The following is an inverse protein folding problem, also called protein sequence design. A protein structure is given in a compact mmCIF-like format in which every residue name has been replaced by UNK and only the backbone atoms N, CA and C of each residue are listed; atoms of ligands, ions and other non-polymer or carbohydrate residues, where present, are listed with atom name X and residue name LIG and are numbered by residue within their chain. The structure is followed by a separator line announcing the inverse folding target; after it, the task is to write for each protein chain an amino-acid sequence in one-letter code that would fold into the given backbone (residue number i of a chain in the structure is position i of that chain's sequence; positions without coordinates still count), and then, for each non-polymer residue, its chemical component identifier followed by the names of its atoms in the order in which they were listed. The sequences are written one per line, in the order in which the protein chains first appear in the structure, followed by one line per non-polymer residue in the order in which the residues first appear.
data_IF_061502300725
#
_entry.id   IF_061502300725
#
_cell.length_a   1.000
_cell.length_b   1.000
_cell.length_c   1.000
_cell.angle_alpha   90.00
_cell.angle_beta   90.00
_cell.angle_gamma   90.00
#
_symmetry.space_group_name_H-M   'P 1'
#
loop_
_entity.id
_entity.type
_entity.pdbx_description
1 polymer ?
#
# COMPACT_ATOMS: atom_id res chain seq x y z
N UNK A 1 9.54 -21.52 13.39
CA UNK A 1 10.66 -21.07 12.07
C UNK A 1 10.88 -19.45 12.53
N UNK A 2 12.42 -19.31 12.58
CA UNK A 2 13.31 -18.59 13.28
C UNK A 2 13.13 -17.35 11.69
N UNK A 3 12.88 -15.81 11.03
CA UNK A 3 12.95 -14.94 10.77
C UNK A 3 14.26 -14.81 10.33
N UNK A 4 15.28 -14.71 9.54
CA UNK A 4 16.80 -14.05 9.01
C UNK A 4 16.14 -12.80 8.78
N UNK A 5 17.00 -12.20 9.89
CA UNK A 5 17.24 -10.46 8.90
C UNK A 5 18.97 -10.05 8.59
N UNK A 6 18.51 -9.88 7.55
CA UNK A 6 19.65 -10.21 5.98
C UNK A 6 19.71 -8.32 6.01
N UNK A 7 21.48 -7.88 6.04
CA UNK A 7 21.76 -6.92 5.51
C UNK A 7 22.03 -6.70 4.16
N UNK A 8 21.24 -5.95 3.01
CA UNK A 8 21.41 -6.15 1.94
C UNK A 8 22.78 -6.19 0.72
N UNK A 9 23.48 -7.32 1.07
CA UNK A 9 24.84 -7.26 0.68
C UNK A 9 24.76 -8.34 -0.73
N UNK A 10 25.69 -7.79 -1.64
CA UNK A 10 25.56 -9.07 -2.90
C UNK A 10 25.41 -10.53 -2.30
N UNK A 11 25.67 -11.20 -1.68
CA UNK A 11 25.36 -12.35 -0.93
C UNK A 11 24.04 -12.53 -0.43
N UNK A 12 23.54 -11.92 0.56
CA UNK A 12 22.61 -12.10 0.98
C UNK A 12 21.64 -11.83 0.48
N UNK A 13 21.27 -10.86 -0.61
CA UNK A 13 20.43 -10.82 -1.86
C UNK A 13 20.34 -12.08 -2.12
N UNK A 14 21.46 -12.81 -2.91
CA UNK A 14 21.42 -14.22 -3.78
C UNK A 14 20.96 -15.08 -2.89
N UNK A 15 21.64 -14.98 -1.52
CA UNK A 15 20.46 -15.93 -0.89
C UNK A 15 19.14 -15.89 -0.54
N UNK A 16 18.62 -14.73 -0.21
CA UNK A 16 17.17 -13.70 -0.86
C UNK A 16 16.26 -14.45 -1.89
N UNK A 17 17.30 -14.33 -2.66
CA UNK A 17 16.60 -14.86 -3.96
C UNK A 17 17.00 -15.93 -4.18
N UNK A 18 17.12 -16.74 -3.51
CA UNK A 18 17.50 -18.59 -3.85
C UNK A 18 16.22 -19.06 -2.38
N UNK A 19 15.80 -18.13 -1.65
CA UNK A 19 14.79 -18.51 -1.14
C UNK A 19 13.23 -18.15 -1.98
N UNK A 20 13.02 -17.18 -2.76
CA UNK A 20 12.04 -17.37 -3.45
C UNK A 20 12.28 -18.21 -4.46
N UNK A 21 13.23 -18.46 -4.91
CA UNK A 21 13.24 -20.01 -6.41
C UNK A 21 12.82 -21.07 -5.77
N UNK A 22 13.03 -21.32 -4.02
CA UNK A 22 12.34 -22.44 -3.64
C UNK A 22 10.93 -22.33 -2.67
N UNK A 23 10.65 -21.33 -3.06
CA UNK A 23 8.66 -20.75 -3.06
C UNK A 23 9.08 -20.24 -1.35
N UNK A 24 9.80 -20.30 -0.96
CA UNK A 24 10.14 -19.20 0.31
C UNK A 24 9.75 -17.79 0.20
N UNK A 25 9.13 -17.01 1.30
CA UNK A 25 9.09 -15.51 1.52
C UNK A 25 10.41 -14.49 2.20
N UNK A 26 9.94 -13.66 0.97
CA UNK A 26 11.04 -12.84 1.38
C UNK A 26 10.38 -11.41 1.83
N UNK A 27 10.81 -10.81 3.09
CA UNK A 27 10.57 -9.22 2.85
C UNK A 27 11.47 -8.57 2.37
N UNK A 28 10.90 -7.40 2.04
CA UNK A 28 12.45 -6.57 1.07
C UNK A 28 11.53 -4.78 0.95
N UNK A 29 12.71 -3.91 1.31
CA UNK A 29 12.51 -2.66 1.00
C UNK A 29 11.83 -2.29 -0.19
N UNK A 30 11.10 -1.16 -0.64
CA UNK A 30 10.95 -0.41 -1.97
C UNK A 30 11.02 0.60 -1.72
N UNK A 31 10.56 2.09 -3.01
CA UNK A 31 10.67 3.41 -2.51
C UNK A 31 9.38 3.49 -1.65
N UNK A 32 8.23 2.79 -1.60
CA UNK A 32 6.84 3.04 -1.32
C UNK A 32 7.16 2.35 0.06
N UNK A 33 6.82 1.31 -0.02
CA UNK A 33 6.80 0.46 1.31
C UNK A 33 7.48 -0.93 1.48
N UNK A 34 7.81 -1.48 2.47
CA UNK A 34 8.43 -2.83 2.61
C UNK A 34 7.19 -3.51 1.93
N UNK A 35 7.58 -4.55 0.85
CA UNK A 35 6.89 -5.79 0.21
C UNK A 35 7.20 -6.86 0.98
N UNK A 36 6.42 -8.24 0.85
CA UNK A 36 6.32 -9.57 1.61
C UNK A 36 6.48 -10.44 -0.12
N UNK A 37 7.53 -10.29 -0.46
CA UNK A 37 7.78 -11.02 -1.62
C UNK A 37 7.81 -12.99 -1.84
N UNK A 38 6.79 -13.80 -3.01
CA UNK A 38 6.87 -15.06 -3.35
C UNK A 38 7.14 -14.88 -4.41
N UNK A 39 7.52 -16.01 -5.31
CA UNK A 39 7.58 -15.96 -7.13
C UNK A 39 6.13 -15.84 -7.54
N UNK A 40 5.94 -14.88 -8.04
CA UNK A 40 4.65 -14.57 -8.71
C UNK A 40 3.74 -16.01 -9.59
N UNK A 41 4.82 -16.38 -10.33
CA UNK A 41 4.38 -18.05 -10.95
C UNK A 41 4.39 -18.90 -10.31
N UNK A 42 4.51 -19.06 -8.68
CA UNK A 42 3.92 -20.33 -7.84
C UNK A 42 3.03 -19.91 -7.23
N UNK A 43 2.08 -20.96 -7.70
CA UNK A 43 0.88 -21.57 -6.76
C UNK A 43 1.18 -20.94 -5.20
N UNK A 44 2.18 -22.34 -5.14
CA UNK A 44 2.10 -22.43 -3.33
C UNK A 44 3.00 -21.64 -2.63
N UNK A 45 3.74 -20.67 -3.57
CA UNK A 45 4.46 -19.82 -2.75
C UNK A 45 3.85 -18.92 -2.60
N UNK A 46 3.25 -18.12 -3.69
CA UNK A 46 1.93 -17.03 -3.84
C UNK A 46 0.93 -17.17 -2.47
N UNK A 47 0.33 -18.32 -2.59
CA UNK A 47 -0.41 -18.71 -1.74
C UNK A 47 0.24 -18.78 -0.16
N UNK A 48 1.51 -19.24 0.55
CA UNK A 48 1.82 -18.85 1.89
C UNK A 48 1.69 -16.92 2.05
N UNK A 49 2.14 -16.24 0.65
CA UNK A 49 1.73 -14.75 1.66
C UNK A 49 0.36 -14.17 1.95
N UNK A 50 -0.54 -15.13 1.82
CA UNK A 50 -1.76 -14.93 2.43
C UNK A 50 -1.84 -15.65 3.41
N UNK A 51 -1.44 -16.47 3.67
CA UNK A 51 -1.24 -16.96 5.25
C UNK A 51 -0.12 -16.23 6.22
N UNK A 52 0.52 -16.25 5.69
CA UNK A 52 1.45 -15.12 6.51
C UNK A 52 0.94 -13.91 7.11
N UNK A 53 0.57 -13.05 6.35
CA UNK A 53 -0.54 -11.77 6.77
C UNK A 53 -1.52 -12.29 7.07
N UNK A 54 -2.39 -13.23 6.87
CA UNK A 54 -4.19 -13.43 7.38
C UNK A 54 -4.67 -12.69 6.63
N UNK A 55 -4.31 -12.61 5.25
CA UNK A 55 -5.13 -11.58 4.21
C UNK A 55 -6.32 -12.51 3.61
N UNK A 56 -7.20 -12.03 2.89
CA UNK A 56 -7.88 -12.74 2.29
C UNK A 56 -7.49 -13.05 0.42
N UNK A 57 -8.42 -14.17 0.24
CA UNK A 57 -7.38 -14.66 -0.98
C UNK A 57 -7.92 -13.65 -2.10
N UNK A 58 -9.03 -13.24 -2.33
CA UNK A 58 -9.80 -12.59 -2.89
C UNK A 58 -9.34 -11.28 -3.30
N UNK A 59 -8.45 -10.62 -2.97
CA UNK A 59 -7.36 -9.37 -2.72
C UNK A 59 -6.29 -9.92 -3.66
N UNK A 60 -6.34 -8.90 -4.31
CA UNK A 60 -5.12 -9.19 -5.71
C UNK A 60 -3.78 -8.32 -5.21
N UNK A 61 -2.35 -9.30 -5.88
CA UNK A 61 -1.39 -8.81 -5.88
C UNK A 61 -0.61 -8.37 -6.43
N UNK A 62 0.28 -7.24 -6.45
CA UNK A 62 1.17 -6.37 -7.39
C UNK A 62 2.79 -7.47 -7.42
N UNK A 63 2.80 -7.45 -8.72
CA UNK A 63 3.40 -8.34 -9.45
C UNK A 63 4.88 -7.34 -9.47
N UNK A 64 5.92 -7.66 -9.14
CA UNK A 64 7.24 -6.86 -9.39
C UNK A 64 8.37 -7.77 -10.26
N UNK A 65 8.75 -6.72 -11.25
CA UNK A 65 9.50 -6.75 -12.39
C UNK A 65 11.24 -5.86 -12.06
N UNK A 66 11.72 -6.29 -12.34
CA UNK A 66 13.05 -5.56 -12.54
C UNK A 66 13.57 -5.04 -13.72
N UNK A 67 12.98 -5.33 -15.14
CA UNK A 67 13.08 -5.29 -16.05
C UNK A 67 12.07 -4.80 -16.75
N UNK A 68 12.16 -3.61 -16.99
CA UNK A 68 10.98 -3.21 -17.96
C UNK A 68 9.95 -3.90 -19.15
N UNK A 69 11.16 -5.03 -19.87
CA UNK A 69 10.55 -5.98 -21.03
C UNK A 69 10.14 -7.44 -20.50
N UNK A 70 10.20 -7.63 -19.16
CA UNK A 70 9.57 -8.72 -18.38
C UNK A 70 7.73 -8.10 -18.23
N UNK A 71 7.86 -7.34 -18.20
CA UNK A 71 5.99 -7.28 -18.18
C UNK A 71 5.47 -8.28 -19.37
N UNK A 72 6.07 -8.33 -20.64
CA UNK A 72 5.95 -8.74 -21.71
C UNK A 72 5.73 -10.55 -21.28
N UNK A 73 6.64 -10.97 -20.39
CA UNK A 73 6.41 -12.44 -19.60
C UNK A 73 4.96 -12.25 -19.44
N UNK A 74 4.10 -11.50 -18.36
CA UNK A 74 2.68 -10.98 -17.63
C UNK A 74 1.79 -10.75 -18.28
N UNK A 75 2.03 -9.85 -19.44
CA UNK A 75 0.52 -9.37 -20.20
C UNK A 75 0.77 -10.06 -22.03
N UNK A 76 -0.12 -10.03 -22.36
CA UNK A 76 -0.35 -10.80 -23.89
C UNK A 76 0.03 -9.26 -24.85
N UNK A 77 -0.70 -8.19 -24.47
CA UNK A 77 -0.02 -6.98 -25.47
C UNK A 77 0.36 -5.48 -24.22
N UNK A 78 0.95 -5.02 -25.24
CA UNK A 78 1.44 -3.26 -24.53
C UNK A 78 0.88 -2.48 -25.95
N UNK A 79 -0.09 -1.54 -25.38
CA UNK A 79 -0.57 -0.42 -25.73
C UNK A 79 0.40 0.68 -25.87
N UNK A 80 0.40 1.50 -26.87
CA UNK A 80 1.45 2.93 -26.99
C UNK A 80 1.21 3.80 -25.75
N UNK A 81 0.19 3.57 -24.93
CA UNK A 81 -0.15 4.49 -23.77
C UNK A 81 0.91 3.53 -22.62
N UNK A 82 0.66 2.18 -22.23
CA UNK A 82 1.33 1.57 -21.59
C UNK A 82 3.03 1.16 -21.59
N UNK A 83 3.28 1.25 -22.98
CA UNK A 83 4.35 1.78 -22.98
C UNK A 83 5.06 3.05 -22.87
N UNK A 84 4.14 4.17 -23.19
CA UNK A 84 4.56 5.69 -22.65
C UNK A 84 4.73 5.80 -21.16
N UNK A 85 3.41 4.95 -20.53
CA UNK A 85 3.90 5.05 -19.13
C UNK A 85 4.93 4.23 -18.35
N UNK A 86 5.08 3.19 -19.04
CA UNK A 86 6.46 2.82 -18.16
C UNK A 86 8.04 3.51 -18.68
N UNK A 87 8.05 3.85 -19.86
CA UNK A 87 8.96 4.52 -20.31
C UNK A 87 9.25 6.19 -19.61
N UNK A 88 8.24 6.67 -18.97
CA UNK A 88 8.42 7.88 -17.71
C UNK A 88 7.97 7.58 -16.95
N UNK A 89 7.94 6.48 -15.99
CA UNK A 89 7.56 5.96 -14.94
C UNK A 89 8.15 5.45 -14.34
N UNK A 90 8.77 4.00 -15.01
CA UNK A 90 9.77 2.89 -14.39
C UNK A 90 10.79 3.18 -14.68
N UNK A 91 11.86 2.75 -13.61
CA UNK A 91 11.25 2.46 -12.27
C UNK A 91 10.62 3.33 -11.72
N UNK A 92 9.50 2.79 -10.27
CA UNK A 92 9.24 4.14 -10.02
C UNK A 92 7.51 3.80 -9.07
N UNK A 93 6.87 4.91 -8.78
CA UNK A 93 5.74 4.64 -7.61
C UNK A 93 4.29 4.13 -8.72
N UNK A 94 4.93 3.79 -9.87
CA UNK A 94 3.46 3.43 -10.91
C UNK A 94 3.16 1.90 -10.82
N UNK A 95 1.83 1.67 -10.54
CA UNK A 95 1.47 0.20 -10.91
C UNK A 95 0.41 0.17 -11.85
N UNK A 96 0.61 -0.58 -13.12
CA UNK A 96 -0.38 -1.00 -13.51
C UNK A 96 -0.93 -2.14 -13.75
N UNK A 97 -2.22 -1.89 -14.02
CA UNK A 97 -3.34 -3.46 -13.80
C UNK A 97 -3.27 -3.03 -15.39
N UNK A 98 -2.92 -4.76 -16.35
CA UNK A 98 -3.04 -5.17 -17.31
C UNK A 98 -3.75 -6.34 -17.70
N UNK A 99 -4.45 -6.55 -18.75
CA UNK A 99 -4.89 -8.34 -18.80
C UNK A 99 -3.63 -9.10 -18.54
N UNK A 100 -3.99 -10.47 -17.81
CA UNK A 100 -2.80 -11.54 -17.33
C UNK A 100 -2.48 -12.57 -18.43
N UNK A 101 -1.60 -12.59 -18.78
CA UNK A 101 -1.34 -14.22 -19.33
C UNK A 101 -1.34 -15.46 -18.29
N UNK A 102 -2.08 -16.42 -19.08
CA UNK A 102 -2.25 -17.75 -18.74
C UNK A 102 -1.33 -18.27 -17.29
N UNK A 103 0.06 -17.86 -17.67
CA UNK A 103 1.63 -17.99 -16.93
C UNK A 103 0.87 -17.32 -15.57
N UNK A 104 0.44 -16.36 -15.53
CA UNK A 104 0.00 -15.89 -14.37
C UNK A 104 -1.05 -16.33 -13.10
N UNK A 105 -0.51 -17.12 -12.26
CA UNK A 105 -1.80 -17.80 -11.16
C UNK A 105 -2.49 -16.91 -11.26
N UNK A 106 -4.12 -17.75 -10.80
CA UNK A 106 -5.00 -16.96 -10.50
C UNK A 106 -5.44 -16.88 -8.89
N UNK A 107 -4.59 -17.15 -7.90
CA UNK A 107 -4.20 -17.00 -6.57
C UNK A 107 -3.58 -16.03 -6.35
N UNK A 108 -2.71 -15.32 -7.95
CA UNK A 108 -1.82 -14.06 -7.74
C UNK A 108 -2.65 -12.99 -8.06
N UNK A 109 -3.50 -13.02 -8.55
CA UNK A 109 -4.41 -11.97 -9.37
C UNK A 109 -5.88 -11.91 -8.87
N UNK A 110 -6.52 -12.85 -7.22
CA UNK A 110 -7.72 -13.09 -6.45
C UNK A 110 -8.49 -13.54 -7.65
N UNK A 111 -7.99 -14.31 -8.31
CA UNK A 111 -9.03 -14.75 -9.46
C UNK A 111 -9.51 -13.50 -10.71
N UNK A 112 -8.90 -12.93 -10.66
CA UNK A 112 -9.53 -11.79 -12.03
C UNK A 112 -8.13 -12.11 -13.42
N UNK A 113 -8.90 -11.40 -14.02
CA UNK A 113 -8.29 -11.43 -15.49
C UNK A 113 -7.16 -10.59 -15.84
N UNK A 114 -7.01 -9.84 -14.77
CA UNK A 114 -6.08 -8.76 -15.02
C UNK A 114 -4.88 -8.70 -13.92
N UNK A 115 -3.82 -8.53 -14.19
CA UNK A 115 -2.42 -8.25 -13.55
C UNK A 115 -1.89 -6.84 -12.85
N UNK A 116 -1.66 -6.89 -11.75
CA UNK A 116 -1.20 -5.27 -11.43
C UNK A 116 0.22 -5.28 -11.58
N UNK A 117 1.25 -4.67 -12.26
CA UNK A 117 2.21 -5.14 -12.33
C UNK A 117 3.62 -3.94 -12.08
N UNK A 118 4.30 -4.17 -11.36
CA UNK A 118 5.09 -2.77 -10.68
C UNK A 118 6.99 -2.64 -10.76
N UNK A 119 7.69 -2.13 -12.04
CA UNK A 119 9.24 -2.20 -11.71
C UNK A 119 9.30 -0.71 -10.20
N UNK A 120 9.77 -1.41 -9.50
CA UNK A 120 10.27 -0.56 -8.06
C UNK A 120 11.48 0.46 -8.10
N UNK A 121 11.37 1.67 -8.12
CA UNK A 121 12.28 2.52 -7.72
C UNK A 121 13.51 1.96 -6.86
N UNK A 122 14.07 0.83 -6.21
CA UNK A 122 15.06 0.37 -5.05
C UNK A 122 15.71 -0.58 -5.84
N UNK A 123 16.96 -0.15 -5.75
CA UNK A 123 18.23 -1.14 -5.93
C UNK A 123 18.07 -2.67 -5.54
N UNK A 124 17.65 -2.73 -3.91
CA UNK A 124 17.55 -3.87 -3.57
C UNK A 124 16.41 -4.40 -3.79
N UNK A 125 15.54 -4.08 -3.86
CA UNK A 125 14.15 -5.19 -4.87
C UNK A 125 14.68 -5.56 -6.44
N UNK A 126 15.26 -4.34 -7.10
CA UNK A 126 15.33 -4.76 -8.34
C UNK A 126 16.94 -6.00 -8.30
N UNK A 127 17.73 -5.71 -7.81
CA UNK A 127 18.85 -6.83 -7.18
C UNK A 127 18.56 -8.30 -7.05
N UNK A 128 17.54 -8.33 -5.99
CA UNK A 128 16.89 -9.27 -5.62
C UNK A 128 15.92 -9.74 -6.44
N UNK A 129 15.14 -9.27 -7.40
CA UNK A 129 14.26 -9.88 -8.76
C UNK A 129 14.90 -10.12 -9.80
N UNK A 130 15.67 -9.57 -9.72
CA UNK A 130 16.91 -10.14 -11.19
C UNK A 130 17.57 -11.67 -10.13
N UNK A 131 17.85 -11.59 -9.41
CA UNK A 131 18.87 -12.82 -9.05
C UNK A 131 17.96 -13.79 -8.52
N UNK A 132 16.73 -13.89 -8.51
CA UNK A 132 15.42 -14.74 -8.11
C UNK A 132 15.06 -15.27 -9.46
N UNK A 133 15.65 -14.31 -10.52
CA UNK A 133 15.31 -14.88 -11.92
C UNK A 133 13.52 -15.50 -12.20
N UNK A 134 12.81 -14.58 -11.41
CA UNK A 134 11.55 -14.20 -11.66
C UNK A 134 10.36 -13.43 -11.03
N UNK A 135 9.52 -12.87 -11.67
CA UNK A 135 8.98 -11.62 -10.85
C UNK A 135 8.32 -12.34 -9.46
N UNK A 136 8.18 -11.18 -8.77
CA UNK A 136 7.89 -11.37 -7.15
C UNK A 136 6.62 -10.77 -6.82
N UNK A 137 5.63 -11.36 -6.77
CA UNK A 137 4.39 -11.20 -6.15
C UNK A 137 4.81 -10.62 -4.62
N UNK A 138 4.45 -9.42 -4.27
CA UNK A 138 4.67 -8.71 -3.48
C UNK A 138 3.37 -7.39 -2.58
N UNK A 139 2.32 -8.04 -1.93
CA UNK A 139 1.70 -6.85 -1.32
C UNK A 139 2.97 -5.81 0.09
N UNK A 140 2.14 -5.07 0.93
CA UNK A 140 2.77 -4.64 2.11
C UNK A 140 3.33 -5.89 2.64
N UNK A 141 4.40 -5.49 3.65
CA UNK A 141 5.03 -6.55 4.43
C UNK A 141 4.55 -6.32 6.47
N UNK A 142 3.02 -6.26 6.24
CA UNK A 142 2.60 -6.39 7.48
C UNK A 142 1.52 -7.24 7.72
N UNK A 143 0.76 -7.99 8.86
CA UNK A 143 -0.20 -8.12 9.15
C UNK A 143 -1.41 -7.51 8.92
N UNK A 144 -2.63 -8.30 8.04
CA UNK A 144 -3.47 -7.69 7.50
C UNK A 144 -4.49 -6.83 8.66
N UNK A 145 -4.35 -5.42 7.92
CA UNK A 145 -5.14 -4.27 8.48
C UNK A 145 -4.74 -3.27 9.25
N UNK A 146 -3.58 -3.78 9.86
CA UNK A 146 -2.44 -3.53 10.42
C UNK A 146 -1.69 -1.97 9.43
N UNK A 147 -1.11 -0.66 10.02
CA UNK A 147 -0.59 0.38 9.13
C UNK A 147 0.33 -0.45 7.90
N UNK A 148 0.82 0.34 6.82
CA UNK A 148 2.12 -0.27 5.74
C UNK A 148 2.87 -0.04 6.00
N UNK A 149 4.34 -1.01 6.30
CA UNK A 149 5.66 -0.84 6.85
C UNK A 149 6.20 -0.20 6.01
N UNK A 150 6.83 0.77 6.96
CA UNK A 150 7.90 2.31 6.31
C UNK A 150 9.43 1.52 6.67
N UNK A 151 9.82 0.86 7.58
CA UNK A 151 10.59 -0.12 7.83
C UNK A 151 11.20 -1.24 8.17
N UNK A 152 11.97 -1.47 8.12
CA UNK A 152 12.12 -3.19 8.73
C UNK A 152 11.91 -3.89 9.64
N UNK A 153 12.53 -2.40 10.71
CA UNK A 153 11.61 -2.95 12.04
C UNK A 153 10.08 -3.21 12.32
N UNK A 154 9.28 -2.13 11.37
CA UNK A 154 7.68 -2.68 11.07
C UNK A 154 7.46 -3.82 10.59
N UNK A 155 8.70 -4.66 10.04
CA UNK A 155 8.17 -5.97 9.66
C UNK A 155 8.65 -6.58 10.32
N UNK A 156 9.39 -6.88 11.13
CA UNK A 156 9.99 -7.23 12.31
C UNK A 156 8.87 -7.36 13.45
N UNK A 157 8.40 -6.53 13.52
CA UNK A 157 7.06 -6.22 14.90
C UNK A 157 5.89 -7.21 14.49
N UNK A 158 5.83 -7.56 13.27
CA UNK A 158 4.36 -7.79 12.37
C UNK A 158 4.74 -9.56 12.20
N UNK A 159 5.87 -9.48 11.36
CA UNK A 159 5.93 -11.11 10.82
C UNK A 159 7.35 -11.61 10.97
N UNK A 160 7.62 -11.66 12.02
CA UNK A 160 9.14 -12.69 12.27
C UNK A 160 8.17 -13.50 13.02
N UNK A 161 9.06 -14.88 12.96
CA UNK A 161 8.67 -15.98 13.05
C UNK A 161 7.49 -16.28 11.99
N UNK A 162 7.24 -15.86 10.87
CA UNK A 162 6.19 -16.03 10.10
C UNK A 162 6.77 -16.22 8.89
N UNK A 163 7.78 -15.80 8.64
CA UNK A 163 8.40 -15.64 6.95
C UNK A 163 10.09 -16.21 6.77
N UNK A 164 10.53 -16.50 5.69
CA UNK A 164 12.05 -16.45 6.14
C UNK A 164 13.46 -16.12 5.93
N UNK A 165 13.30 -14.73 5.67
CA UNK A 165 14.02 -13.68 5.69
C UNK A 165 13.27 -12.12 5.21
N UNK A 166 14.04 -11.19 5.81
CA UNK A 166 13.78 -9.92 5.55
C UNK A 166 15.15 -9.39 5.36
N UNK A 167 15.21 -8.79 4.04
CA UNK A 167 16.24 -7.98 3.53
C UNK A 167 16.14 -6.45 4.60
N UNK A 168 17.04 -5.72 5.45
CA UNK A 168 16.94 -4.85 6.11
C UNK A 168 17.52 -4.05 5.79
N UNK A 169 16.99 -2.90 4.53
CA UNK A 169 17.65 -1.53 4.08
C UNK A 169 17.04 -0.49 4.45
N UNK A 170 17.41 0.19 3.76
CA UNK A 170 17.22 1.65 3.96
C UNK A 170 14.97 2.29 4.70
N UNK A 171 15.09 2.89 4.90
CA UNK A 171 13.73 2.92 5.50
C UNK A 171 12.92 3.78 3.81
N UNK A 172 11.78 3.88 4.24
CA UNK A 172 10.94 4.13 2.65
C UNK A 172 10.76 5.17 2.18
N UNK A 173 11.61 6.06 1.11
CA UNK A 173 11.48 7.22 0.84
C UNK A 173 10.13 8.35 0.62
N UNK A 174 9.24 7.29 0.10
CA UNK A 174 8.00 7.83 -0.13
C UNK A 174 6.42 7.67 1.03
N UNK A 175 6.77 6.85 1.45
CA UNK A 175 5.59 6.07 3.38
C UNK A 175 4.15 5.89 2.73
N UNK A 176 4.01 5.73 1.99
CA UNK A 176 2.58 5.45 0.73
C UNK A 176 2.90 4.49 -0.45
N UNK A 177 1.90 3.50 -0.64
CA UNK A 177 1.81 2.35 -1.61
C UNK A 177 2.03 3.36 -3.27
N UNK A 178 2.26 2.28 -3.78
CA UNK A 178 2.27 3.40 -5.35
C UNK A 178 0.34 3.83 -5.62
N UNK A 179 0.91 4.45 -6.42
CA UNK A 179 -0.52 5.04 -7.92
C UNK A 179 -0.90 3.72 -8.37
N UNK A 180 -2.03 3.28 -8.32
CA UNK A 180 -2.34 2.14 -8.88
C UNK A 180 -3.29 2.35 -10.63
N UNK A 181 -2.53 2.64 -11.62
CA UNK A 181 -3.40 2.58 -12.81
C UNK A 181 -4.51 1.54 -13.52
N UNK A 182 -5.42 1.33 -13.46
CA UNK A 182 -6.00 0.57 -14.59
C UNK A 182 -5.94 1.29 -15.97
N UNK A 183 -5.75 0.39 -16.64
CA UNK A 183 -5.22 0.71 -18.30
C UNK A 183 -5.72 -0.87 -19.42
N UNK A 184 -6.73 -1.02 -18.35
CA UNK A 184 -7.44 -2.34 -19.45
C UNK A 184 -8.55 -1.81 -20.24
N UNK A 185 -8.85 -0.45 -19.57
CA UNK A 185 -10.55 0.11 -20.32
C UNK A 185 -9.74 1.18 -21.38
N UNK A 186 -10.51 1.49 -22.34
CA UNK A 186 -10.38 2.82 -23.08
C UNK A 186 -10.08 4.10 -22.06
N UNK A 187 -10.72 4.55 -20.91
CA UNK A 187 -10.24 5.73 -20.12
C UNK A 187 -8.96 4.97 -19.40
N UNK A 188 -7.84 5.21 -19.04
CA UNK A 188 -7.48 4.98 -17.69
C UNK A 188 -7.53 5.57 -16.16
N UNK A 189 -8.05 4.74 -15.53
CA UNK A 189 -8.50 5.41 -14.34
C UNK A 189 -7.85 4.71 -12.99
N UNK A 190 -7.68 5.65 -12.20
CA UNK A 190 -6.76 5.50 -10.74
C UNK A 190 -7.43 4.77 -10.01
N UNK A 191 -7.45 3.97 -9.49
CA UNK A 191 -8.31 3.05 -8.29
C UNK A 191 -7.38 3.23 -6.77
N UNK A 192 -5.92 3.20 -6.90
CA UNK A 192 -5.50 3.54 -5.81
C UNK A 192 -5.15 4.96 -5.87
N UNK A 193 -5.02 5.82 -5.12
CA UNK A 193 -4.44 7.29 -5.43
C UNK A 193 -2.70 7.23 -4.70
N UNK A 194 -1.96 7.46 -5.37
CA UNK A 194 -0.16 7.18 -4.15
C UNK A 194 0.47 8.74 -4.98
N UNK A 195 1.12 9.09 -4.73
CA UNK A 195 2.63 10.15 -5.31
C UNK A 195 1.96 10.79 -6.40
N UNK A 196 2.17 9.73 -7.76
CA UNK A 196 1.67 10.38 -8.67
C UNK A 196 0.10 10.53 -9.19
N UNK A 197 0.14 12.03 -9.58
CA UNK A 197 -1.39 12.45 -9.61
C UNK A 197 -1.89 12.13 -10.93
N UNK A 198 -3.09 12.15 -11.29
CA UNK A 198 -4.21 12.36 -12.03
C UNK A 198 -3.44 13.38 -13.36
N UNK A 199 -3.46 14.39 -12.91
CA UNK A 199 -2.81 15.23 -13.72
C UNK A 199 -1.25 14.75 -13.95
N UNK A 200 -0.02 14.23 -13.40
CA UNK A 200 1.01 13.55 -14.07
C UNK A 200 0.49 13.05 -14.84
N UNK A 201 -0.05 11.87 -15.39
CA UNK A 201 -0.10 10.88 -15.54
C UNK A 201 -0.84 11.37 -17.28
N UNK A 202 -1.60 11.75 -16.67
CA UNK A 202 -2.52 12.93 -17.94
C UNK A 202 -1.64 13.58 -19.08
N UNK A 203 -0.67 14.48 -18.28
CA UNK A 203 0.50 14.94 -18.89
C UNK A 203 1.06 13.94 -19.67
N UNK A 204 2.09 12.55 -19.76
CA UNK A 204 2.71 12.17 -20.09
C UNK A 204 2.09 11.48 -20.96
N UNK A 205 1.24 11.08 -20.91
CA UNK A 205 0.19 9.77 -22.01
C UNK A 205 -0.22 10.73 -22.87
N UNK A 206 -0.90 12.87 -22.82
CA UNK A 206 -2.02 13.19 -23.71
C UNK A 206 -3.23 12.33 -23.58
N UNK A 207 -3.56 11.93 -22.32
CA UNK A 207 -5.29 11.55 -22.52
C UNK A 207 -5.23 11.58 -21.10
N UNK A 208 -7.12 12.03 -20.64
CA UNK A 208 -7.72 12.02 -19.78
C UNK A 208 -7.62 10.94 -19.17
N UNK A 209 -7.03 10.93 -17.75
CA UNK A 209 -7.21 10.01 -16.47
C UNK A 209 -8.25 9.98 -16.12
N UNK A 210 -8.98 9.42 -15.29
CA UNK A 210 -9.76 9.45 -14.37
C UNK A 210 -9.57 9.22 -12.77
N UNK A 211 -10.06 9.27 -11.79
CA UNK A 211 -10.13 8.26 -10.44
C UNK A 211 -11.39 7.37 -10.23
N UNK A 212 -11.05 6.43 -9.51
CA UNK A 212 -12.35 5.79 -9.95
C UNK A 212 -13.35 6.08 -8.70
N UNK A 213 -14.65 5.86 -9.09
CA UNK A 213 -15.59 6.61 -8.45
C UNK A 213 -15.80 6.25 -6.87
N UNK A 214 -15.55 5.20 -6.71
CA UNK A 214 -15.68 4.21 -5.24
C UNK A 214 -14.57 5.35 -4.28
N UNK A 215 -14.26 5.63 -4.61
CA UNK A 215 -12.73 6.32 -4.26
C UNK A 215 -13.00 7.72 -3.34
N UNK A 216 -14.58 8.21 -3.80
CA UNK A 216 -15.43 9.33 -3.19
C UNK A 216 -16.34 8.56 -2.67
N UNK A 217 -16.64 7.58 -2.73
CA UNK A 217 -17.99 6.84 -1.67
C UNK A 217 -17.48 6.83 -0.43
N UNK A 218 -17.72 7.16 0.54
CA UNK A 218 -17.93 7.00 2.07
C UNK A 218 -18.86 5.85 2.42
N UNK A 219 -18.00 4.45 2.76
CA UNK A 219 -19.14 3.96 3.46
C UNK A 219 -20.45 4.01 4.18
N UNK A 220 -21.42 4.21 4.33
CA UNK A 220 -22.34 4.62 5.52
C UNK A 220 -22.24 3.65 6.51
N UNK A 221 -21.34 4.46 7.90
CA UNK A 221 -21.45 3.95 8.88
C UNK A 221 -22.27 3.62 9.50
N UNK A 222 -22.56 2.63 9.66
CA UNK A 222 -23.56 1.51 10.66
C UNK A 222 -23.02 1.39 11.93
N UNK A 223 -23.57 1.99 12.96
CA UNK A 223 -22.96 1.89 14.57
C UNK A 223 -22.86 0.59 14.55
N UNK A 224 -22.24 0.54 15.68
CA UNK A 224 -21.17 -1.10 16.52
C UNK A 224 -22.41 -2.34 16.66
N UNK A 225 -22.33 -3.42 15.96
CA UNK A 225 -22.50 -4.44 16.03
C UNK A 225 -23.44 -6.20 14.83
N UNK A 226 -22.83 -5.31 13.78
CA UNK A 226 -22.85 -6.12 12.59
C UNK A 226 -21.23 -6.45 12.11
N UNK A 227 -20.73 -7.37 11.80
CA UNK A 227 -19.22 -7.76 11.28
C UNK A 227 -18.83 -6.69 10.71
N UNK A 228 -17.31 -6.46 10.27
CA UNK A 228 -16.17 -5.89 9.87
C UNK A 228 -16.41 -5.88 8.07
N UNK A 229 -17.39 -6.71 7.48
CA UNK A 229 -17.41 -6.43 6.14
C UNK A 229 -19.12 -5.30 5.80
N UNK A 230 -20.02 -4.96 6.58
CA UNK A 230 -20.94 -4.36 6.63
C UNK A 230 -20.79 -3.29 5.71
N UNK A 231 -20.28 -2.65 4.34
CA UNK A 231 -20.32 -1.87 3.70
C UNK A 231 -19.93 -2.02 2.33
N UNK A 232 -19.67 -3.13 1.93
CA UNK A 232 -19.50 -3.78 0.45
C UNK A 232 -20.64 -4.64 -0.14
N UNK A 233 -21.35 -4.39 -1.63
CA UNK A 233 -22.26 -5.86 -1.88
C UNK A 233 -21.49 -7.00 -2.01
N UNK A 234 -21.96 -8.15 -1.36
CA UNK A 234 -21.65 -9.54 -1.18
C UNK A 234 -20.55 -9.62 -2.66
N UNK A 235 -21.01 -9.08 -3.86
CA UNK A 235 -20.60 -9.25 -5.04
C UNK A 235 -19.55 -8.60 -5.53
N UNK A 236 -18.80 -7.43 -4.38
CA UNK A 236 -17.82 -5.98 -4.65
C UNK A 236 -16.18 -7.18 -4.55
N UNK A 237 -15.76 -7.42 -6.13
CA UNK A 237 -14.51 -7.70 -6.09
C UNK A 237 -13.55 -6.75 -5.87
N UNK A 238 -12.48 -6.78 -5.26
CA UNK A 238 -11.75 -5.62 -5.42
C UNK A 238 -10.57 -5.54 -6.56
N UNK A 239 -10.68 -5.03 -7.68
CA UNK A 239 -9.57 -4.83 -8.48
C UNK A 239 -7.92 -4.88 -8.62
N UNK A 240 -7.99 -3.65 -7.28
CA UNK A 240 -6.64 -3.72 -6.45
C UNK A 240 -6.48 -3.92 -5.15
N UNK A 241 -5.76 -3.89 -4.50
CA UNK A 241 -5.30 -3.74 -3.10
C UNK A 241 -5.90 -2.61 -2.37
N UNK A 242 -6.82 -2.50 -1.27
CA UNK A 242 -6.72 -1.43 -0.38
C UNK A 242 -8.28 -0.88 -0.73
N UNK A 243 -9.10 -1.62 -1.30
CA UNK A 243 -10.41 -1.14 -2.06
C UNK A 243 -11.56 -1.75 -0.85
N UNK A 244 -11.46 -3.09 0.02
CA UNK A 244 -12.57 -3.77 0.18
C UNK A 244 -12.95 -3.47 1.77
N UNK A 245 -11.66 -3.69 2.61
CA UNK A 245 -11.66 -3.63 4.16
C UNK A 245 -11.15 -2.59 4.91
N UNK A 246 -11.40 -2.59 6.06
CA UNK A 246 -10.51 -1.70 6.93
C UNK A 246 -9.20 -1.48 6.73
N UNK A 247 -8.66 -0.95 6.50
CA UNK A 247 -7.04 -1.39 5.73
C UNK A 247 -6.39 -0.01 7.07
N UNK A 248 -4.92 -0.10 7.26
CA UNK A 248 -4.35 0.38 7.84
C UNK A 248 -4.92 1.64 9.18
N UNK A 249 -5.22 0.32 9.89
CA UNK A 249 -5.70 0.56 11.18
C UNK A 249 -4.80 0.33 12.37
N UNK A 250 -4.49 1.65 13.04
CA UNK A 250 -3.61 1.71 14.17
C UNK A 250 -4.27 0.69 15.32
N UNK A 251 -3.80 0.45 16.66
CA UNK A 251 -4.30 -0.02 17.46
C UNK A 251 -5.66 0.67 18.03
N UNK A 252 -5.27 2.35 17.99
CA UNK A 252 -5.56 3.32 18.65
C UNK A 252 -6.84 3.27 18.07
N UNK A 253 -7.86 4.19 18.91
CA UNK A 253 -8.93 4.56 18.18
C UNK A 253 -8.38 5.71 17.47
N UNK A 254 -8.85 6.61 16.41
CA UNK A 254 -8.98 7.37 15.33
C UNK A 254 -9.72 8.25 14.96
N UNK A 255 -9.89 9.48 15.19
CA UNK A 255 -10.50 10.59 14.84
C UNK A 255 -10.20 11.46 13.49
N UNK A 256 -10.86 12.04 12.53
CA UNK A 256 -10.22 12.79 11.43
C UNK A 256 -10.92 14.38 11.63
N UNK A 257 -10.35 15.09 11.83
CA UNK A 257 -10.64 16.73 12.10
C UNK A 257 -11.04 17.59 11.03
N UNK A 258 -12.13 17.40 10.24
CA UNK A 258 -12.11 18.26 8.83
C UNK A 258 -12.58 19.66 8.74
N UNK A 259 -11.88 20.28 8.21
CA UNK A 259 -12.62 21.90 8.31
C UNK A 259 -11.51 23.42 8.30
N UNK A 260 -12.20 24.56 8.39
CA UNK A 260 -10.88 25.42 8.27
C UNK A 260 -9.47 25.27 8.98
N UNK A 261 -8.61 25.27 8.85
CA UNK A 261 -7.47 25.15 9.56
C UNK A 261 -7.21 25.17 11.32
N UNK A 262 -7.41 27.09 11.91
CA UNK A 262 -7.54 26.93 12.71
C UNK A 262 -8.50 26.86 13.65
N UNK A 263 -9.63 26.35 12.56
CA UNK A 263 -11.20 25.27 13.41
C UNK A 263 -10.15 23.99 13.92
N UNK A 264 -9.80 23.06 12.95
CA UNK A 264 -9.14 22.16 12.92
C UNK A 264 -8.15 22.05 14.03
N UNK A 265 -7.18 23.09 14.10
CA UNK A 265 -5.91 23.20 15.28
C UNK A 265 -7.14 22.87 16.48
N UNK A 266 -7.64 24.42 16.28
CA UNK A 266 -8.55 24.68 17.96
C UNK A 266 -9.26 23.32 18.60
N UNK A 267 -10.05 22.36 17.54
CA UNK A 267 -10.49 21.39 17.61
C UNK A 267 -9.51 19.98 18.78
N UNK A 268 -8.58 19.88 17.74
CA UNK A 268 -7.71 19.00 17.96
C UNK A 268 -6.99 19.49 19.28
N UNK A 269 -6.82 20.61 19.96
CA UNK A 269 -6.62 20.89 21.34
C UNK A 269 -7.37 20.59 22.34
N UNK A 270 -9.05 21.18 21.70
CA UNK A 270 -10.13 21.13 22.76
C UNK A 270 -10.05 19.17 23.02
N UNK A 271 -10.06 18.54 21.55
CA UNK A 271 -10.37 17.34 22.00
C UNK A 271 -9.14 16.29 23.07
N UNK A 272 -7.84 16.40 22.59
CA UNK A 272 -6.76 16.22 23.38
C UNK A 272 -7.13 16.62 24.98
N UNK A 273 -7.02 17.98 25.27
CA UNK A 273 -7.46 18.28 26.70
C UNK A 273 -8.56 17.50 27.37
N UNK A 274 -9.28 16.99 26.63
CA UNK A 274 -10.75 16.63 26.96
C UNK A 274 -10.52 15.27 27.46
N UNK A 275 -9.36 14.38 26.36
CA UNK A 275 -9.34 13.08 26.58
C UNK A 275 -8.56 12.81 27.63
N UNK A 276 -7.28 13.78 27.62
CA UNK A 276 -6.13 13.58 28.52
C UNK A 276 -6.82 14.12 30.30
N UNK A 277 -7.81 14.55 30.04
CA UNK A 277 -8.35 14.65 31.72
C UNK A 277 -8.94 13.37 32.33
N UNK A 278 -9.79 12.52 31.13
CA UNK A 278 -10.18 11.13 31.99
C UNK A 278 -9.09 10.03 31.76
N UNK A 279 -7.74 10.32 31.09
CA UNK A 279 -6.46 9.69 31.35
C UNK A 279 -6.06 8.74 30.24
N UNK A 280 -6.80 9.16 29.24
CA UNK A 280 -6.25 8.96 27.67
C UNK A 280 -4.86 9.06 27.34
N UNK A 281 -4.36 8.71 26.89
CA UNK A 281 -3.16 8.82 26.09
C UNK A 281 -3.38 9.00 24.88
N UNK A 282 -3.15 10.20 24.36
CA UNK A 282 -3.52 11.19 22.75
C UNK A 282 -2.68 11.09 22.22
N UNK A 283 -2.71 10.73 21.09
CA UNK A 283 -1.68 10.75 19.75
C UNK A 283 -2.25 12.20 18.57
N UNK A 284 -1.24 13.18 18.14
CA UNK A 284 -2.11 13.80 17.29
C UNK A 284 -0.50 14.11 15.83
N UNK A 285 -1.50 13.54 14.59
CA UNK A 285 -1.07 14.11 13.41
C UNK A 285 -1.85 15.21 12.76
N UNK A 286 -0.29 16.35 13.00
CA UNK A 286 -1.19 17.20 11.88
C UNK A 286 0.08 17.79 11.28
N UNK A 287 0.23 17.64 9.67
CA UNK A 287 1.06 18.01 8.92
C UNK A 287 0.81 19.58 8.69
N UNK A 288 1.58 20.38 8.37
CA UNK A 288 1.27 21.74 7.81
C UNK A 288 1.01 21.77 5.98
N UNK A 289 -0.06 22.67 5.89
CA UNK A 289 -1.12 22.63 4.96
C UNK A 289 -0.56 22.13 2.88
N UNK A 290 0.61 22.27 3.30
CA UNK A 290 1.54 21.79 2.01
C UNK A 290 2.27 20.85 1.84
N UNK A 291 2.39 20.28 3.18
CA UNK A 291 3.56 19.23 3.48
C UNK A 291 2.87 18.06 3.10
N UNK A 292 2.48 17.82 1.88
CA UNK A 292 2.19 16.28 1.30
C UNK A 292 2.87 15.67 1.14
N UNK A 293 4.02 15.56 0.65
CA UNK A 293 6.09 14.85 0.80
C UNK A 293 5.94 14.20 1.89
N UNK A 294 5.92 15.34 3.15
CA UNK A 294 6.00 14.43 4.16
C UNK A 294 4.95 13.76 5.10
N UNK A 295 3.71 14.57 4.70
CA UNK A 295 2.90 13.73 5.29
C UNK A 295 2.96 12.32 4.57
N UNK A 296 3.03 12.14 3.29
CA UNK A 296 2.97 10.62 2.66
C UNK A 296 4.07 9.69 2.95
N UNK A 297 5.36 10.23 3.00
CA UNK A 297 6.62 9.74 3.87
C UNK A 297 6.23 9.50 5.90
N UNK A 298 5.48 10.03 6.16
CA UNK A 298 5.55 9.85 7.78
C UNK A 298 4.26 9.51 7.88
N UNK A 299 3.02 9.47 7.53
CA UNK A 299 2.19 9.28 8.32
C UNK A 299 2.09 7.61 8.88
N UNK A 300 2.22 6.42 7.78
CA UNK A 300 2.18 5.33 8.37
C UNK A 300 3.18 5.15 9.17
N UNK A 301 4.38 5.55 9.60
CA UNK A 301 5.45 5.73 10.64
C UNK A 301 4.75 6.19 11.73
N UNK A 302 4.13 7.07 11.85
CA UNK A 302 4.04 7.86 12.50
C UNK A 302 2.72 7.24 13.69
N UNK A 303 1.79 6.68 12.84
CA UNK A 303 1.12 5.27 13.40
C UNK A 303 1.18 4.29 13.96
N UNK A 304 2.62 4.14 13.37
CA UNK A 304 3.36 2.65 14.18
C UNK A 304 3.66 2.74 15.08
N UNK A 305 4.27 3.86 15.88
CA UNK A 305 5.31 4.87 16.99
C UNK A 305 4.22 4.97 17.99
N UNK A 306 2.76 5.40 17.68
CA UNK A 306 1.71 5.68 18.26
C UNK A 306 1.45 4.51 18.56
N UNK A 307 1.43 3.25 18.34
CA UNK A 307 1.29 1.64 18.35
C UNK A 307 2.40 1.28 19.26
N UNK A 308 3.03 1.57 19.34
CA UNK A 308 4.40 1.22 20.36
C UNK A 308 4.16 1.55 21.60
N UNK A 309 3.75 3.52 21.33
CA UNK A 309 3.91 4.16 22.65
C UNK A 309 2.51 3.67 23.18
N UNK A 310 1.67 2.87 22.69
CA UNK A 310 0.07 2.37 23.62
C UNK A 310 -0.84 3.77 23.33
N UNK A 311 -0.83 4.19 22.32
CA UNK A 311 -1.78 5.56 22.53
C UNK A 311 -3.27 4.88 22.36
N UNK A 312 -3.52 5.65 23.04
CA UNK A 312 -5.31 5.06 23.10
C UNK A 312 -6.41 5.84 21.98
N UNK A 313 -5.82 7.23 21.48
CA UNK A 313 -6.89 7.64 20.74
C UNK A 313 -5.69 8.85 19.74
N UNK A 314 -5.79 8.52 18.57
CA UNK A 314 -4.69 9.37 17.23
C UNK A 314 -6.47 10.55 17.15
N UNK A 315 -5.20 11.89 17.20
CA UNK A 315 -6.37 12.91 16.87
C UNK A 315 -5.70 13.44 15.42
N UNK A 316 -6.11 13.03 14.04
CA UNK A 316 -5.35 13.79 12.83
C UNK A 316 -6.14 14.75 12.27
N UNK A 317 -5.21 16.53 12.29
CA UNK A 317 -5.47 16.90 11.22
C UNK A 317 -6.06 16.42 9.76
N UNK A 318 -7.09 17.03 8.78
CA UNK A 318 -7.54 16.87 7.56
C UNK A 318 -6.65 17.30 7.01
N UNK A 319 -5.71 17.02 5.91
CA UNK A 319 -5.05 17.48 4.72
C UNK A 319 -6.14 18.05 3.50
N UNK A 320 -5.74 19.13 3.33
CA UNK A 320 -6.13 19.70 1.49
C UNK A 320 -6.36 18.66 0.70
N UNK A 321 -7.70 18.08 0.21
CA UNK A 321 -7.58 17.51 -0.93
C UNK A 321 -7.68 17.82 -2.49
N UNK A 322 -7.31 19.06 -2.88
CA UNK A 322 -6.99 20.02 -3.45
C UNK A 322 -5.92 19.50 -4.41
N UNK A 323 -5.32 18.83 -4.08
CA UNK A 323 -3.88 18.56 -4.37
C UNK A 323 -3.95 17.05 -4.61
N UNK A 324 -3.26 16.14 -5.69
CA UNK A 324 -3.40 14.98 -5.78
C UNK A 324 -2.53 14.21 -4.53
N UNK A 325 -1.27 14.54 -4.24
CA UNK A 325 -0.94 13.90 -2.91
C UNK A 325 -1.34 13.69 -1.77
N UNK A 326 -2.19 14.89 -1.42
CA UNK A 326 -3.19 15.23 -0.46
C UNK A 326 -4.00 14.52 -0.23
N UNK A 327 -4.99 14.29 -1.30
CA UNK A 327 -5.82 13.23 -1.61
C UNK A 327 -5.38 11.91 -1.60
N UNK A 328 -4.33 11.66 -1.85
CA UNK A 328 -3.65 9.78 -1.76
C UNK A 328 -3.26 9.76 0.01
N UNK A 329 -2.89 10.77 0.62
CA UNK A 329 -2.54 10.54 2.41
C UNK A 329 -4.22 10.59 2.87
N UNK A 330 -4.96 11.36 2.46
CA UNK A 330 -6.42 11.52 2.82
C UNK A 330 -7.01 10.31 3.27
N UNK A 331 -6.77 9.45 1.61
CA UNK A 331 -7.35 8.27 1.51
C UNK A 331 -6.73 7.31 2.51
N UNK A 332 -5.34 7.33 2.52
CA UNK A 332 -5.23 6.35 4.15
C UNK A 332 -5.93 6.52 4.99
N UNK A 333 -5.47 8.07 5.36
CA UNK A 333 -6.32 8.24 6.94
C UNK A 333 -7.25 7.92 7.28
N UNK A 334 -8.27 8.07 6.21
CA UNK A 334 -9.68 7.82 6.33
C UNK A 334 -9.88 6.38 6.17
N UNK A 335 -9.05 5.66 5.67
CA UNK A 335 -9.39 4.02 6.02
C UNK A 335 -8.82 3.46 7.49
N UNK A 336 -7.88 4.60 7.91
CA UNK A 336 -7.10 4.06 9.21
C UNK A 336 -8.01 4.50 10.19
N UNK A 337 -8.73 5.84 10.30
CA UNK A 337 -10.33 6.11 10.74
C UNK A 337 -11.43 5.30 10.50
N UNK A 338 -11.39 4.60 9.90
CA UNK A 338 -12.61 3.89 9.57
C UNK A 338 -13.90 4.79 9.35
N UNK A 339 -13.71 5.59 8.76
CA UNK A 339 -14.51 7.31 8.16
C UNK A 339 -14.77 7.96 9.51
N UNK A 340 -14.06 7.78 10.70
CA UNK A 340 -14.77 8.51 11.91
C UNK A 340 -14.31 10.00 11.80
N UNK A 341 -14.91 10.81 11.58
CA UNK A 341 -14.48 12.47 11.45
C UNK A 341 -15.39 13.23 11.76
N UNK A 342 -14.54 13.84 12.50
CA UNK A 342 -15.73 15.49 13.41
C UNK A 342 -15.47 16.58 12.00
N UNK A 343 -16.42 17.09 12.09
CA UNK A 343 -16.51 18.70 11.24
C UNK A 343 -16.62 19.64 12.07
N UNK A 344 -15.25 20.64 11.67
CA UNK A 344 -15.08 22.20 12.78
C UNK A 344 -15.40 23.44 11.60
#
# INVERSE_FOLDING_TARGET
METRILKPTTENIREAADIIKKGGLVAFPTETVYGLGANALDSEATAKIYAAKGRPSDNPMIVHIARASDIGQLTPRLSPTIVTLIDVFWPGPLTLIVKKKDIVPDVTTGGLDTVAIRMPDNQIALDLIEAAGCPIAAPSANLSGKPSPTKAQHVIDDLDGRIDAILEGEDCRIGIESTVLDVSGDIPVILRPGILTAEDISAAIGKKVEYDKALYERPDFKPEGEGLDAGFSEDFHPKSPGMKYKHYAPKADMVVVEGLRDNVKAEIERLRVLNERIGNKVGVILFEEKAFIEAAHDFFADLREMDKEDVDLILAGALSDNDGVGFAVMNRMLKSAGYNIVKV
#
